data_IF_206906341220
#
_entry.id   IF_206906341220
#
_cell.length_a   1.000
_cell.length_b   1.000
_cell.length_c   1.000
_cell.angle_alpha   90.00
_cell.angle_beta   90.00
_cell.angle_gamma   90.00
#
_symmetry.space_group_name_H-M   'P 1'
#
loop_
_entity.id
_entity.type
_entity.pdbx_description
1 polymer ?
#
# COMPACT_ATOMS: atom_id res chain seq x y z
N UNK A 1 -17.43 27.76 -61.94
CA UNK A 1 -17.19 28.89 -60.38
C UNK A 1 -15.39 28.57 -60.52
N UNK A 2 -14.77 29.61 -60.84
CA UNK A 2 -12.92 30.18 -61.14
C UNK A 2 -12.63 30.24 -58.99
N UNK A 3 -12.13 29.02 -58.75
CA UNK A 3 -11.28 29.65 -57.27
C UNK A 3 -10.03 30.06 -57.80
N UNK A 4 -9.78 31.20 -56.84
CA UNK A 4 -8.34 32.03 -56.71
C UNK A 4 -7.62 31.28 -56.14
N UNK A 5 -6.34 31.64 -57.10
CA UNK A 5 -5.26 29.86 -56.20
C UNK A 5 -4.76 31.02 -54.73
N UNK A 6 -4.96 32.28 -54.59
CA UNK A 6 -4.66 32.61 -53.37
C UNK A 6 -5.36 32.22 -51.86
N UNK A 7 -6.64 31.83 -52.30
CA UNK A 7 -7.73 31.25 -51.58
C UNK A 7 -7.54 30.14 -50.88
N UNK A 8 -6.84 29.43 -52.19
CA UNK A 8 -6.16 27.95 -51.52
C UNK A 8 -5.20 27.39 -50.85
N UNK A 9 -4.44 28.83 -51.00
CA UNK A 9 -2.93 28.88 -50.36
C UNK A 9 -3.00 28.81 -48.84
N UNK A 10 -3.79 30.18 -48.74
CA UNK A 10 -4.80 30.57 -47.53
C UNK A 10 -5.29 29.27 -46.71
N UNK A 11 -6.38 28.15 -47.24
CA UNK A 11 -6.65 27.40 -46.73
C UNK A 11 -5.76 26.57 -46.39
N UNK A 12 -4.99 26.00 -47.19
CA UNK A 12 -3.95 25.19 -47.06
C UNK A 12 -2.83 25.54 -45.51
N UNK A 13 -2.63 26.77 -45.51
CA UNK A 13 -2.23 26.98 -44.42
C UNK A 13 -2.76 27.43 -43.48
N UNK A 14 -4.04 27.52 -43.34
CA UNK A 14 -5.11 27.37 -41.85
C UNK A 14 -4.82 26.00 -41.31
N UNK A 15 -5.10 24.62 -42.58
CA UNK A 15 -5.51 23.60 -42.26
C UNK A 15 -3.45 23.07 -41.45
N UNK A 16 -2.62 23.46 -42.17
CA UNK A 16 -1.29 22.96 -41.34
C UNK A 16 -0.93 23.46 -39.79
N UNK A 17 -1.62 24.50 -39.52
CA UNK A 17 -1.52 24.96 -38.63
C UNK A 17 -2.52 24.08 -37.21
N UNK A 18 -3.87 23.70 -37.57
CA UNK A 18 -4.15 23.27 -36.45
C UNK A 18 -3.42 22.02 -35.87
N UNK A 19 -3.47 22.45 -34.60
CA UNK A 19 -2.79 21.14 -33.88
C UNK A 19 -3.43 19.89 -34.15
N UNK A 20 -2.69 18.78 -34.47
CA UNK A 20 -3.66 17.55 -34.87
C UNK A 20 -3.81 16.92 -33.11
N UNK A 21 -5.15 16.50 -32.88
CA UNK A 21 -5.50 15.56 -32.17
C UNK A 21 -4.06 14.28 -31.69
N UNK A 22 -3.06 14.25 -31.34
CA UNK A 22 -2.78 13.53 -30.94
C UNK A 22 -3.14 12.78 -29.59
N UNK A 23 -3.70 11.06 -29.19
CA UNK A 23 -3.42 10.74 -27.99
C UNK A 23 -2.46 11.07 -27.25
N UNK A 24 -3.03 12.17 -26.50
CA UNK A 24 -1.94 12.12 -25.13
C UNK A 24 -1.30 10.35 -24.85
N UNK A 25 0.04 10.31 -24.81
CA UNK A 25 0.32 9.33 -23.88
C UNK A 25 -0.17 8.59 -22.75
N UNK A 26 -0.77 7.25 -22.42
CA UNK A 26 -1.42 7.02 -21.17
C UNK A 26 -0.85 7.68 -19.99
N UNK A 27 -1.29 8.04 -18.86
CA UNK A 27 -0.88 8.89 -18.13
C UNK A 27 -0.24 7.37 -17.10
N UNK A 28 0.75 7.30 -16.47
CA UNK A 28 1.59 6.58 -15.57
C UNK A 28 0.75 6.20 -14.80
N UNK A 29 0.10 4.91 -14.70
CA UNK A 29 -0.96 4.20 -13.22
C UNK A 29 -0.15 4.56 -12.01
N UNK A 30 -1.00 5.31 -11.33
CA UNK A 30 -0.69 5.61 -9.69
C UNK A 30 -0.51 4.62 -9.18
N UNK A 31 1.04 4.46 -8.62
CA UNK A 31 1.49 3.38 -7.38
C UNK A 31 0.72 4.16 -6.12
N UNK A 32 -0.29 3.35 -5.02
CA UNK A 32 -0.92 3.85 -4.61
C UNK A 32 -0.52 3.21 -3.25
N UNK A 33 0.86 3.73 -2.47
CA UNK A 33 0.76 3.34 -1.51
C UNK A 33 0.09 3.23 0.18
N UNK A 34 -0.10 2.21 -0.07
CA UNK A 34 -1.02 1.72 1.10
C UNK A 34 -0.50 1.17 2.24
N UNK A 35 -0.43 3.14 2.89
CA UNK A 35 0.23 2.61 4.49
C UNK A 35 -1.43 2.23 5.06
N UNK A 36 -0.49 0.91 5.34
CA UNK A 36 -1.32 -0.36 6.69
C UNK A 36 -0.88 -0.21 7.51
N UNK A 37 -1.67 -0.73 8.88
CA UNK A 37 -0.83 -1.85 9.89
C UNK A 37 -0.53 -2.76 9.56
N UNK A 38 0.85 -2.95 10.22
CA UNK A 38 1.43 -4.72 9.62
C UNK A 38 0.73 -5.79 10.07
N UNK A 39 0.38 -6.66 9.34
CA UNK A 39 -0.34 -7.65 9.89
C UNK A 39 0.11 -8.52 10.82
N UNK A 40 -0.86 -9.07 12.19
CA UNK A 40 -0.31 -9.92 12.94
C UNK A 40 0.24 -11.26 12.23
N UNK A 41 1.19 -11.63 13.06
CA UNK A 41 1.37 -13.25 12.94
C UNK A 41 0.70 -14.02 13.81
N UNK A 42 -0.07 -14.89 13.55
CA UNK A 42 -0.53 -16.19 14.89
C UNK A 42 0.70 -16.48 16.24
N UNK A 43 0.10 -16.44 17.05
CA UNK A 43 0.82 -16.78 18.06
C UNK A 43 0.75 -18.51 17.76
N UNK A 44 2.44 -18.60 18.47
CA UNK A 44 2.58 -19.62 18.53
C UNK A 44 3.38 -20.70 19.69
N UNK A 45 2.73 -21.48 20.25
CA UNK A 45 3.27 -21.95 21.81
C UNK A 45 4.86 -22.48 21.20
N UNK A 46 5.41 -22.95 22.04
CA UNK A 46 6.72 -23.75 21.13
C UNK A 46 6.32 -25.01 21.92
N UNK A 47 7.13 -26.17 21.12
CA UNK A 47 6.72 -27.82 21.17
C UNK A 47 7.11 -27.69 22.53
N UNK A 48 6.42 -28.15 23.32
CA UNK A 48 7.26 -28.72 24.71
C UNK A 48 6.95 -30.50 24.61
N UNK A 49 7.91 -31.27 25.66
CA UNK A 49 8.30 -32.25 25.18
C UNK A 49 9.35 -32.71 26.62
N UNK A 50 9.08 -32.25 27.93
CA UNK A 50 10.43 -32.27 28.98
C UNK A 50 10.64 -33.78 29.15
N UNK A 51 11.75 -34.01 29.67
CA UNK A 51 12.41 -35.30 30.12
C UNK A 51 12.73 -35.65 31.32
N UNK A 52 12.90 -34.15 31.74
CA UNK A 52 13.49 -33.42 33.76
C UNK A 52 12.48 -32.47 33.88
N UNK A 53 12.62 -32.01 35.64
CA UNK A 53 12.10 -31.29 35.73
C UNK A 53 13.25 -30.25 35.69
N UNK A 54 14.11 -30.16 35.19
CA UNK A 54 15.38 -28.81 34.78
C UNK A 54 14.71 -28.90 33.13
N UNK A 55 13.94 -29.53 32.28
CA UNK A 55 13.54 -29.67 30.88
C UNK A 55 12.49 -28.67 31.16
N UNK A 56 12.14 -29.19 32.08
CA UNK A 56 10.36 -28.30 32.14
C UNK A 56 10.59 -27.26 32.64
N UNK A 57 11.44 -26.63 33.75
CA UNK A 57 11.53 -25.01 33.68
C UNK A 57 12.17 -24.49 32.63
N UNK A 58 12.67 -24.86 31.79
CA UNK A 58 13.55 -24.06 30.54
C UNK A 58 12.30 -24.17 29.71
N UNK A 59 11.48 -25.42 29.62
CA UNK A 59 10.64 -25.20 28.67
C UNK A 59 9.03 -24.20 29.01
N UNK A 60 9.24 -23.87 30.39
CA UNK A 60 8.10 -23.01 30.75
C UNK A 60 9.02 -21.79 30.57
N UNK A 61 9.97 -21.15 30.84
CA UNK A 61 10.54 -19.95 30.77
C UNK A 61 10.36 -19.75 29.30
N UNK A 62 10.93 -20.40 28.37
CA UNK A 62 10.55 -20.39 26.82
C UNK A 62 9.45 -20.04 26.24
N UNK A 63 8.43 -20.86 27.26
CA UNK A 63 7.39 -20.77 26.80
C UNK A 63 6.24 -18.91 27.38
N UNK A 64 7.23 -18.70 28.64
CA UNK A 64 7.11 -17.55 28.87
C UNK A 64 7.46 -16.20 28.22
N UNK A 65 8.32 -15.85 27.45
CA UNK A 65 9.38 -15.57 26.43
C UNK A 65 8.18 -15.43 25.07
N UNK A 66 8.16 -16.35 24.61
CA UNK A 66 6.98 -16.34 23.51
C UNK A 66 6.10 -16.07 23.42
N UNK A 67 5.08 -16.23 24.61
CA UNK A 67 4.14 -14.87 25.25
C UNK A 67 4.20 -13.69 24.88
N UNK A 68 5.20 -13.44 25.62
CA UNK A 68 5.28 -12.09 25.95
C UNK A 68 5.84 -11.28 24.48
N UNK A 69 6.70 -12.17 23.68
CA UNK A 69 6.89 -11.59 22.21
C UNK A 69 5.39 -11.12 21.31
N UNK A 70 4.60 -12.44 21.91
CA UNK A 70 3.46 -12.57 21.25
C UNK A 70 2.38 -11.51 21.41
N UNK A 71 2.61 -11.18 23.13
CA UNK A 71 1.73 -10.05 23.66
C UNK A 71 2.26 -8.33 22.99
N UNK A 72 3.54 -8.20 22.81
CA UNK A 72 3.88 -6.84 22.39
C UNK A 72 3.69 -7.14 20.74
N UNK A 73 3.93 -8.17 20.30
CA UNK A 73 2.73 -7.74 18.85
C UNK A 73 1.37 -7.40 18.65
N UNK A 74 0.99 -7.95 19.67
CA UNK A 74 -1.00 -7.47 19.55
C UNK A 74 -1.05 -5.82 19.84
N UNK A 75 0.07 -6.00 20.94
CA UNK A 75 -0.45 -4.25 21.19
C UNK A 75 0.28 -3.34 20.60
N UNK A 76 1.28 -3.56 19.65
CA UNK A 76 1.61 -3.03 18.48
C UNK A 76 0.47 -2.59 17.49
N UNK A 77 0.00 -3.67 17.08
CA UNK A 77 -1.07 -4.26 16.07
C UNK A 77 -2.18 -3.14 16.69
N UNK A 78 -2.47 -3.35 17.86
CA UNK A 78 -3.79 -2.67 18.35
C UNK A 78 -3.56 -1.32 18.59
N UNK A 79 -2.39 -0.94 18.48
CA UNK A 79 -2.19 0.82 19.16
C UNK A 79 -2.19 1.11 17.23
N UNK A 80 -1.37 0.85 16.66
CA UNK A 80 -1.54 1.37 15.25
C UNK A 80 -3.26 1.57 14.81
N UNK A 81 -3.84 0.21 14.94
CA UNK A 81 -5.30 0.26 14.59
C UNK A 81 -5.99 1.50 15.23
N UNK A 82 -5.70 1.96 16.08
CA UNK A 82 -6.50 3.01 17.25
C UNK A 82 -6.25 4.34 16.28
N UNK A 83 -4.75 4.04 16.06
CA UNK A 83 -4.18 5.74 15.51
C UNK A 83 -5.11 5.25 14.14
N UNK A 84 -4.73 4.94 13.72
CA UNK A 84 -5.55 4.45 12.04
C UNK A 84 -7.15 4.97 12.03
N UNK A 85 -7.94 4.41 13.31
CA UNK A 85 -9.37 4.99 13.30
C UNK A 85 -9.47 6.50 13.71
N UNK A 86 -8.36 6.67 14.72
CA UNK A 86 -8.63 8.23 14.73
C UNK A 86 -8.43 9.26 13.90
N UNK A 87 -7.61 9.10 12.72
CA UNK A 87 -6.97 9.49 11.79
C UNK A 87 -8.38 9.82 10.77
N UNK A 88 -9.16 8.63 10.54
CA UNK A 88 -10.13 8.46 9.59
C UNK A 88 -11.53 8.78 10.19
N UNK A 89 -11.72 9.40 11.46
CA UNK A 89 -12.61 10.07 12.34
C UNK A 89 -12.46 11.71 12.31
N UNK A 90 -10.94 12.10 12.26
CA UNK A 90 -10.71 13.45 12.08
C UNK A 90 -10.93 14.37 10.91
N UNK A 91 -10.95 13.58 9.45
CA UNK A 91 -11.05 13.91 8.42
C UNK A 91 -12.53 14.22 7.75
N UNK A 92 -12.99 15.38 7.72
CA UNK A 92 -14.61 15.90 7.31
C UNK A 92 -14.70 15.99 5.87
#
# INVERSE_FOLDING_TARGET
MKTNPYALGAMLVCLLSLPGCASAPPSPKLALTVTGCPTLSACRLPASQPQTNRDLLREVEALEQAWAECAAQVDLTLACQADAHAQTTATP
#
